data_IF_529694788911
#
_entry.id   IF_529694788911
#
_cell.length_a   1.000
_cell.length_b   1.000
_cell.length_c   1.000
_cell.angle_alpha   90.00
_cell.angle_beta   90.00
_cell.angle_gamma   90.00
#
_symmetry.space_group_name_H-M   'P 1'
#
loop_
_entity.id
_entity.type
_entity.pdbx_description
1 polymer ?
#
# COMPACT_ATOMS: atom_id res chain seq x y z
N UNK A 1 35.60 -35.51 30.37
CA UNK A 1 36.97 -34.96 30.25
C UNK A 1 36.97 -34.23 31.50
N UNK A 2 38.11 -34.33 32.32
CA UNK A 2 37.96 -33.19 33.79
C UNK A 2 38.16 -31.79 33.21
N UNK A 3 37.00 -30.84 33.13
CA UNK A 3 37.17 -29.36 32.87
C UNK A 3 38.07 -29.15 34.52
N UNK A 4 39.21 -28.39 34.18
CA UNK A 4 39.90 -27.88 35.08
C UNK A 4 39.18 -26.71 35.94
N UNK A 5 39.69 -26.14 36.84
CA UNK A 5 39.30 -25.38 38.03
C UNK A 5 38.60 -23.78 37.70
N UNK A 6 39.51 -23.32 36.44
CA UNK A 6 39.48 -22.03 36.13
C UNK A 6 38.53 -22.11 34.41
N UNK A 7 38.38 -23.25 33.84
CA UNK A 7 37.34 -23.37 32.58
C UNK A 7 36.07 -22.51 32.17
N UNK A 8 35.37 -21.90 33.35
CA UNK A 8 34.46 -21.23 33.48
C UNK A 8 34.75 -20.10 33.09
N UNK A 9 36.12 -19.55 33.64
CA UNK A 9 36.46 -18.31 33.57
C UNK A 9 36.87 -17.87 32.07
N UNK A 10 37.54 -19.14 31.76
CA UNK A 10 38.38 -19.33 30.40
C UNK A 10 37.17 -19.29 28.95
N UNK A 11 36.37 -19.72 29.19
CA UNK A 11 34.99 -19.75 28.50
C UNK A 11 34.30 -18.73 28.17
N UNK A 12 34.17 -18.07 29.44
CA UNK A 12 33.37 -16.81 29.95
C UNK A 12 32.54 -15.78 28.72
N UNK A 13 33.77 -15.89 27.85
CA UNK A 13 33.82 -14.39 26.89
C UNK A 13 32.67 -15.23 25.44
N UNK A 14 33.70 -16.47 25.24
CA UNK A 14 32.52 -17.38 24.48
C UNK A 14 31.40 -17.60 24.69
N UNK A 15 31.08 -17.88 26.15
CA UNK A 15 29.68 -18.51 26.43
C UNK A 15 28.80 -17.13 26.53
N UNK A 16 29.28 -15.81 26.71
CA UNK A 16 28.42 -14.55 26.42
C UNK A 16 28.07 -14.02 25.27
N UNK A 17 29.40 -14.64 24.46
CA UNK A 17 29.37 -14.30 22.90
C UNK A 17 28.13 -15.29 22.00
N UNK A 18 28.46 -16.32 23.01
CA UNK A 18 27.34 -17.60 22.00
C UNK A 18 25.17 -16.94 23.01
N UNK A 19 25.42 -16.65 24.00
CA UNK A 19 24.19 -16.60 24.58
C UNK A 19 24.17 -14.94 23.82
N UNK A 20 24.67 -14.58 23.94
CA UNK A 20 24.13 -12.46 23.37
C UNK A 20 23.72 -13.07 21.79
N UNK A 21 24.50 -13.63 20.90
CA UNK A 21 24.25 -13.63 19.91
C UNK A 21 22.84 -14.91 19.66
N UNK A 22 22.43 -15.83 20.23
CA UNK A 22 21.30 -16.56 20.31
C UNK A 22 19.88 -15.41 21.00
N UNK A 23 20.46 -14.99 21.61
CA UNK A 23 19.48 -13.88 22.06
C UNK A 23 18.95 -12.69 21.32
N UNK A 24 20.00 -12.52 20.68
CA UNK A 24 20.04 -11.59 19.43
C UNK A 24 19.31 -12.02 18.06
N UNK A 25 19.40 -13.66 17.85
CA UNK A 25 18.76 -13.58 17.11
C UNK A 25 17.37 -14.32 17.19
N UNK A 26 16.92 -14.54 18.30
CA UNK A 26 15.62 -15.05 18.62
C UNK A 26 14.78 -13.54 18.83
N UNK A 27 15.39 -12.15 19.19
CA UNK A 27 14.68 -11.65 19.73
C UNK A 27 14.49 -10.52 18.03
N UNK A 28 15.65 -10.53 17.19
CA UNK A 28 15.41 -9.93 15.62
C UNK A 28 14.01 -10.94 14.87
N UNK A 29 14.48 -12.39 15.11
CA UNK A 29 13.14 -13.12 14.50
C UNK A 29 11.77 -12.52 15.19
N UNK A 30 11.70 -12.45 16.47
CA UNK A 30 10.47 -11.83 17.02
C UNK A 30 9.80 -10.73 16.26
N UNK A 31 10.75 -9.66 16.62
CA UNK A 31 10.91 -8.37 15.94
C UNK A 31 10.26 -8.65 14.96
N UNK A 32 11.29 -9.33 13.34
CA UNK A 32 11.01 -8.82 12.03
C UNK A 32 9.95 -9.72 12.32
N UNK A 33 8.98 -10.01 12.42
CA UNK A 33 7.53 -10.59 12.33
C UNK A 33 6.65 -9.90 12.89
N UNK A 34 6.70 -9.77 13.63
CA UNK A 34 5.90 -8.58 14.71
C UNK A 34 6.01 -7.01 13.92
N UNK A 35 6.75 -6.29 13.49
CA UNK A 35 7.22 -5.30 12.48
C UNK A 35 6.61 -5.69 11.09
N UNK A 36 7.15 -6.88 10.66
CA UNK A 36 6.36 -7.01 9.03
C UNK A 36 5.29 -7.18 8.96
N UNK A 37 4.20 -7.59 10.18
CA UNK A 37 2.83 -7.60 10.11
C UNK A 37 2.21 -6.42 10.12
N UNK A 38 2.61 -5.31 11.12
CA UNK A 38 2.64 -4.15 11.31
C UNK A 38 2.29 -3.38 10.39
N UNK A 39 3.34 -3.32 9.90
CA UNK A 39 4.13 -2.67 8.44
C UNK A 39 2.88 -3.40 7.14
N UNK A 40 2.90 -4.48 7.48
CA UNK A 40 1.69 -5.14 6.16
C UNK A 40 0.14 -4.38 6.20
N UNK A 41 -0.09 -4.50 7.47
CA UNK A 41 -1.32 -4.03 7.96
C UNK A 41 -1.90 -2.51 7.64
N UNK A 42 -0.45 -1.65 7.84
CA UNK A 42 -1.03 -0.22 7.64
C UNK A 42 -0.55 0.42 6.32
N UNK A 43 0.20 -0.67 5.65
CA UNK A 43 0.32 -0.40 4.28
C UNK A 43 -0.48 -0.96 3.37
N UNK A 44 -1.71 -1.78 3.95
CA UNK A 44 -2.48 -2.46 2.94
C UNK A 44 -3.92 -1.30 3.63
N UNK A 45 -4.14 -1.09 4.78
CA UNK A 45 -5.41 0.32 4.91
C UNK A 45 -4.65 1.34 4.05
N UNK A 46 -4.13 1.97 4.27
CA UNK A 46 -3.53 2.98 3.52
C UNK A 46 -4.40 3.08 1.91
N UNK A 47 -3.31 1.87 1.22
CA UNK A 47 -3.79 1.59 -0.13
C UNK A 47 -5.51 1.65 -0.22
N UNK A 48 -6.09 0.87 0.46
CA UNK A 48 -7.22 0.47 0.72
C UNK A 48 -8.10 1.83 0.49
N UNK A 49 -8.16 2.79 1.93
CA UNK A 49 -8.54 4.23 2.03
C UNK A 49 -8.29 5.08 0.65
N UNK A 50 -7.08 5.00 0.32
CA UNK A 50 -6.99 5.62 -1.18
C UNK A 50 -7.81 5.34 -1.79
N UNK A 51 -7.81 3.97 -2.51
CA UNK A 51 -8.37 3.45 -3.28
C UNK A 51 -10.30 3.68 -3.57
N UNK A 52 -11.04 3.41 -2.02
CA UNK A 52 -12.04 4.44 -1.61
C UNK A 52 -12.43 5.45 -2.01
N UNK A 53 -11.52 6.25 -1.58
CA UNK A 53 -11.60 7.46 -2.06
C UNK A 53 -11.67 8.16 -3.33
N UNK A 54 -10.74 7.23 -4.41
CA UNK A 54 -10.83 7.49 -5.76
C UNK A 54 -12.15 7.24 -5.97
N UNK A 55 -12.62 5.39 -5.66
CA UNK A 55 -14.10 5.28 -5.76
C UNK A 55 -15.59 5.98 -5.92
N UNK A 56 -15.47 6.62 -4.48
CA UNK A 56 -16.15 7.55 -4.14
C UNK A 56 -16.51 8.59 -4.92
N UNK A 57 -15.08 9.16 -5.61
CA UNK A 57 -14.90 10.74 -5.86
C UNK A 57 -15.60 10.15 -7.43
N UNK A 58 -15.34 8.99 -8.40
CA UNK A 58 -15.41 9.04 -9.39
C UNK A 58 -17.02 8.43 -9.47
N UNK A 59 -17.71 8.45 -8.16
CA UNK A 59 -18.76 8.49 -8.55
C UNK A 59 -20.25 9.56 -7.98
N UNK A 60 -19.52 10.50 -7.09
CA UNK A 60 -19.69 12.07 -7.47
C UNK A 60 -19.83 12.68 -8.74
N UNK A 61 -18.41 12.23 -9.40
CA UNK A 61 -18.46 13.34 -10.56
C UNK A 61 -19.30 12.44 -12.07
N UNK A 62 -19.60 11.26 -11.61
CA UNK A 62 -20.95 10.62 -12.34
C UNK A 62 -21.49 11.31 -12.20
N UNK A 63 -21.94 11.43 -11.17
CA UNK A 63 -23.61 12.04 -10.83
C UNK A 63 -23.19 13.68 -11.25
N UNK A 64 -22.12 14.45 -11.00
CA UNK A 64 -22.62 15.72 -11.37
C UNK A 64 -22.04 15.94 -12.63
N UNK A 65 -23.34 16.40 -13.41
CA UNK A 65 -23.40 16.75 -14.97
C UNK A 65 -22.00 16.74 -15.70
N UNK A 66 -21.05 15.93 -15.52
CA UNK A 66 -20.24 15.90 -17.02
C UNK A 66 -20.93 15.59 -18.39
N UNK A 67 -21.77 15.03 -18.67
CA UNK A 67 -22.77 14.45 -19.68
C UNK A 67 -22.69 15.22 -20.57
N UNK A 68 -22.40 16.73 -21.09
CA UNK A 68 -21.78 16.58 -22.03
C UNK A 68 -20.85 16.94 -23.53
N UNK A 69 -19.87 15.83 -22.33
CA UNK A 69 -18.89 15.36 -23.50
C UNK A 69 -18.65 13.99 -23.19
N UNK A 70 -18.23 13.46 -24.49
CA UNK A 70 -18.45 11.82 -24.39
C UNK A 70 -17.22 11.43 -23.99
N UNK A 71 -16.07 12.03 -24.21
CA UNK A 71 -14.66 11.50 -23.94
C UNK A 71 -14.56 12.14 -22.20
N UNK A 72 -15.32 12.67 -21.84
CA UNK A 72 -14.87 12.94 -20.14
C UNK A 72 -15.80 11.68 -19.19
N UNK A 73 -16.99 11.42 -19.67
CA UNK A 73 -17.66 10.37 -18.94
C UNK A 73 -16.85 8.83 -19.41
N UNK A 74 -16.06 9.00 -20.40
CA UNK A 74 -15.35 7.63 -20.56
C UNK A 74 -14.05 7.66 -19.43
N UNK A 75 -13.65 8.71 -18.91
CA UNK A 75 -12.92 8.89 -18.37
C UNK A 75 -13.08 8.37 -16.43
N UNK A 76 -14.39 8.71 -16.46
CA UNK A 76 -14.79 8.88 -14.88
C UNK A 76 -15.37 6.65 -14.66
N UNK A 77 -15.96 6.51 -15.66
CA UNK A 77 -16.02 5.17 -15.60
C UNK A 77 -14.89 4.57 -15.76
N UNK A 78 -13.88 4.80 -16.75
CA UNK A 78 -12.27 4.05 -16.65
C UNK A 78 -11.79 4.35 -15.24
N UNK A 79 -12.13 5.45 -14.87
CA UNK A 79 -11.36 5.72 -13.58
C UNK A 79 -12.35 4.31 -12.24
N UNK A 80 -13.36 4.24 -12.33
CA UNK A 80 -14.61 3.72 -11.55
C UNK A 80 -13.72 2.28 -11.68
N UNK A 81 -14.03 1.59 -13.16
CA UNK A 81 -13.70 0.23 -13.10
C UNK A 81 -12.29 -0.11 -12.49
N UNK A 82 -11.08 0.80 -12.36
CA UNK A 82 -9.85 0.13 -11.72
C UNK A 82 -10.19 0.40 -10.14
N UNK A 83 -10.91 0.79 -9.15
CA UNK A 83 -11.44 0.48 -7.89
C UNK A 83 -11.96 0.12 -7.51
N UNK A 84 -13.14 -0.34 -8.37
CA UNK A 84 -14.49 -1.11 -8.21
C UNK A 84 -14.29 -2.23 -6.92
N UNK A 85 -14.97 -1.85 -6.02
CA UNK A 85 -14.58 -2.95 -5.14
C UNK A 85 -14.23 -4.55 -5.52
N UNK A 86 -15.84 -4.73 -6.13
CA UNK A 86 -16.29 -6.04 -6.92
C UNK A 86 -15.09 -7.31 -7.76
N UNK A 87 -14.39 -5.98 -7.95
CA UNK A 87 -13.01 -6.78 -9.19
C UNK A 87 -11.55 -6.28 -8.31
N UNK A 88 -11.46 -6.44 -7.19
CA UNK A 88 -10.22 -6.17 -6.34
C UNK A 88 -10.01 -7.51 -5.51
N UNK A 89 -8.99 -8.18 -5.54
CA UNK A 89 -8.31 -8.83 -4.77
C UNK A 89 -7.96 -8.37 -3.37
N UNK A 90 -8.33 -9.48 -2.69
CA UNK A 90 -8.19 -9.07 -0.96
C UNK A 90 -7.32 -10.51 -0.44
N UNK A 91 -6.32 -10.75 -1.19
CA UNK A 91 -5.68 -12.47 -1.01
C UNK A 91 -4.65 -11.92 -0.40
N UNK A 92 -3.98 -12.39 -0.02
CA UNK A 92 -2.62 -11.96 0.90
C UNK A 92 -1.75 -12.91 0.06
N UNK A 93 -1.77 -12.59 -1.20
CA UNK A 93 -1.07 -13.33 -2.29
C UNK A 93 0.10 -12.38 -2.88
N UNK A 94 1.16 -12.40 -3.26
CA UNK A 94 2.11 -11.62 -3.92
C UNK A 94 1.12 -10.81 -5.43
N UNK A 95 0.74 -11.79 -6.00
CA UNK A 95 -0.08 -11.93 -7.31
C UNK A 95 -1.03 -10.29 -6.73
N UNK A 96 -1.97 -10.63 -5.86
CA UNK A 96 -3.07 -10.01 -5.46
C UNK A 96 -3.10 -8.51 -4.91
N UNK A 97 -1.62 -8.53 -4.50
CA UNK A 97 -0.67 -7.16 -3.69
C UNK A 97 -0.37 -6.40 -5.30
N UNK A 98 0.23 -7.16 -6.24
CA UNK A 98 0.91 -6.58 -7.33
C UNK A 98 -0.12 -6.05 -8.48
N UNK A 99 -1.42 -6.97 -8.52
CA UNK A 99 -2.59 -6.24 -9.49
C UNK A 99 -3.09 -4.98 -8.43
N UNK A 100 -3.24 -5.03 -7.39
CA UNK A 100 -3.88 -4.17 -6.91
C UNK A 100 -3.30 -2.52 -6.58
N UNK A 101 -1.58 -2.58 -6.52
CA UNK A 101 -1.08 -1.70 -6.73
C UNK A 101 -0.76 -0.85 -8.08
N UNK A 102 -0.80 -1.92 -9.08
CA UNK A 102 -1.29 -1.55 -10.53
C UNK A 102 -1.99 -1.21 -11.06
N UNK A 103 -3.54 -1.02 -10.41
CA UNK A 103 -4.32 -0.74 -10.43
C UNK A 103 -4.55 0.99 -9.62
N UNK A 104 -4.37 0.76 -8.71
CA UNK A 104 -4.33 2.15 -7.46
C UNK A 104 -3.42 3.02 -8.36
N UNK A 105 -1.77 2.38 -8.87
CA UNK A 105 -1.43 3.35 -9.70
C UNK A 105 -1.98 4.06 -11.24
N UNK A 106 -2.64 2.98 -11.74
CA UNK A 106 -3.66 3.85 -12.53
C UNK A 106 -4.43 4.32 -12.28
N UNK A 107 -5.18 3.85 -11.11
CA UNK A 107 -6.28 5.31 -11.04
C UNK A 107 -5.67 6.20 -10.70
N UNK A 108 -4.87 6.71 -10.14
CA UNK A 108 -4.61 7.95 -9.44
C UNK A 108 -3.69 8.70 -10.96
N UNK A 109 -3.28 8.26 -11.73
CA UNK A 109 -2.77 8.95 -12.86
C UNK A 109 -4.47 9.60 -13.95
N UNK A 110 -5.54 8.33 -13.97
CA UNK A 110 -6.29 8.83 -14.69
C UNK A 110 -7.06 9.98 -13.63
N UNK A 111 -7.22 10.09 -12.11
CA UNK A 111 -7.69 10.84 -11.60
C UNK A 111 -6.90 12.27 -12.00
N UNK A 112 -5.87 12.15 -11.86
CA UNK A 112 -5.05 13.53 -12.38
C UNK A 112 -5.43 14.25 -13.46
N UNK A 113 -5.79 13.06 -14.63
CA UNK A 113 -6.35 13.46 -15.83
C UNK A 113 -7.05 14.53 -15.90
N UNK A 114 -8.67 13.75 -15.38
CA UNK A 114 -9.95 13.95 -15.12
C UNK A 114 -10.01 15.47 -13.95
N UNK A 115 -8.60 15.75 -13.53
CA UNK A 115 -8.90 17.09 -12.10
C UNK A 115 -8.45 18.35 -13.63
N UNK A 116 -7.15 17.23 -13.82
CA UNK A 116 -6.85 18.71 -15.39
C UNK A 116 -7.81 19.04 -16.48
N UNK A 117 -8.47 18.40 -16.90
CA UNK A 117 -9.87 18.39 -17.38
C UNK A 117 -10.97 19.14 -17.08
N UNK A 118 -11.03 19.21 -15.09
CA UNK A 118 -12.20 19.99 -15.04
C UNK A 118 -11.63 21.48 -14.74
N UNK A 119 -9.99 21.81 -14.40
CA UNK A 119 -9.67 22.58 -14.68
C UNK A 119 -9.65 23.76 -16.16
N UNK A 120 -9.41 23.25 -16.87
CA UNK A 120 -9.41 23.55 -18.13
C UNK A 120 -10.96 24.24 -18.46
N UNK A 121 -11.71 22.97 -18.59
CA UNK A 121 -13.23 23.17 -18.45
C UNK A 121 -13.63 24.93 -17.66
N UNK A 122 -13.17 25.28 -16.31
CA UNK A 122 -13.57 26.79 -15.91
C UNK A 122 -12.43 27.56 -16.18
N UNK A 123 -11.53 27.37 -16.95
CA UNK A 123 -10.83 28.95 -17.27
C UNK A 123 -11.80 29.02 -18.80
N UNK A 124 -12.31 27.90 -19.77
CA UNK A 124 -12.83 28.16 -20.82
C UNK A 124 -14.21 29.77 -20.63
N UNK A 125 -14.82 28.97 -19.24
CA UNK A 125 -16.58 29.29 -18.91
C UNK A 125 -15.80 30.68 -18.46
N UNK A 126 -15.28 31.03 -17.81
CA UNK A 126 -14.50 32.89 -17.59
C UNK A 126 -13.86 33.45 -18.25
N UNK A 127 -13.81 32.94 -19.65
CA UNK A 127 -13.08 33.67 -20.80
C UNK A 127 -14.49 34.77 -21.65
N UNK A 128 -15.41 34.07 -21.57
CA UNK A 128 -16.59 34.36 -22.21
C UNK A 128 -17.43 35.44 -21.30
#
# INVERSE_FOLDING_TARGET
>A
MSFGPFSDVLNLEQDFYEDGFEQGLADGEAAGLSEGRTLGLEKGFEKFCESGRLCGRSIIWANENYLHQNQKIHSVKALYALVEPETLLFENTEEAVSDFDDRLKRARARFKLIEKLRQTSSKTSNLD
#
